data_IF_596635091932
#
_entry.id   IF_596635091932
#
_cell.length_a   1.000
_cell.length_b   1.000
_cell.length_c   1.000
_cell.angle_alpha   90.00
_cell.angle_beta   90.00
_cell.angle_gamma   90.00
#
_symmetry.space_group_name_H-M   'P 1'
#
loop_
_entity.id
_entity.type
_entity.pdbx_description
1 polymer ?
#
# COMPACT_ATOMS: atom_id res chain seq x y z
N UNK A 1 35.40 -28.24 26.97
CA UNK A 1 34.42 -27.59 28.59
C UNK A 1 34.13 -26.61 27.87
N UNK A 2 32.89 -26.30 27.13
CA UNK A 2 32.29 -25.39 26.56
C UNK A 2 31.29 -25.70 25.69
N UNK A 3 30.50 -27.25 25.69
CA UNK A 3 29.04 -27.66 25.29
C UNK A 3 28.35 -28.08 26.37
N UNK A 4 28.52 -27.07 27.36
CA UNK A 4 26.93 -27.38 28.44
C UNK A 4 26.64 -26.14 28.41
N UNK A 5 26.67 -25.04 27.93
CA UNK A 5 26.09 -23.72 28.15
C UNK A 5 24.93 -23.18 27.87
N UNK A 6 25.04 -23.59 26.13
CA UNK A 6 24.38 -23.59 25.15
C UNK A 6 22.62 -24.29 25.53
N UNK A 7 22.58 -25.30 26.30
CA UNK A 7 21.42 -26.14 26.45
C UNK A 7 20.26 -25.44 27.68
N UNK A 8 20.55 -24.20 28.50
CA UNK A 8 20.10 -23.38 29.55
C UNK A 8 19.31 -22.16 29.20
N UNK A 9 19.67 -21.64 28.07
CA UNK A 9 19.19 -20.66 27.46
C UNK A 9 17.34 -21.11 26.76
N UNK A 10 17.28 -22.72 26.49
CA UNK A 10 15.99 -22.68 25.76
C UNK A 10 14.91 -23.10 27.36
N UNK A 11 14.89 -22.79 28.22
CA UNK A 11 14.13 -23.51 28.86
C UNK A 11 13.82 -22.26 30.28
N UNK A 12 13.88 -21.03 29.96
CA UNK A 12 13.45 -19.85 30.64
C UNK A 12 12.07 -19.53 30.46
N UNK A 13 10.98 -19.72 31.52
CA UNK A 13 9.58 -19.47 31.01
C UNK A 13 9.36 -17.66 30.74
N UNK A 14 8.48 -17.75 29.24
CA UNK A 14 8.14 -16.65 29.34
C UNK A 14 7.44 -15.89 29.61
N UNK A 15 7.68 -15.29 30.54
CA UNK A 15 7.24 -13.67 31.08
C UNK A 15 6.20 -13.21 29.94
N UNK A 16 5.08 -13.89 30.35
CA UNK A 16 3.78 -13.51 29.83
C UNK A 16 3.47 -11.89 29.74
N UNK A 17 4.08 -11.13 30.55
CA UNK A 17 3.79 -9.56 31.19
C UNK A 17 4.80 -9.12 30.49
N UNK A 18 4.23 -7.66 29.74
CA UNK A 18 4.47 -6.41 29.60
C UNK A 18 5.47 -6.15 27.59
N UNK A 19 4.47 -5.29 26.92
CA UNK A 19 4.74 -4.61 25.88
C UNK A 19 4.12 -5.52 24.89
N UNK A 20 3.04 -6.40 24.28
CA UNK A 20 2.18 -6.21 23.06
C UNK A 20 1.58 -4.82 22.99
N UNK A 21 2.35 -3.93 22.60
CA UNK A 21 1.64 -2.72 21.77
C UNK A 21 2.57 -2.10 20.69
N UNK A 22 2.87 -3.34 19.59
CA UNK A 22 3.54 -3.12 18.66
C UNK A 22 2.43 -2.97 17.34
N UNK A 23 1.97 -1.67 17.05
CA UNK A 23 1.01 -1.32 16.05
C UNK A 23 -0.01 -2.19 15.94
N UNK A 24 -1.18 -1.91 16.53
CA UNK A 24 -2.73 -2.34 16.42
C UNK A 24 -2.93 -1.95 15.04
N UNK A 25 -2.43 -3.06 14.36
CA UNK A 25 -3.17 -2.62 12.55
C UNK A 25 -4.83 -2.68 12.69
N UNK A 26 -4.84 -2.40 11.66
CA UNK A 26 -6.27 -2.71 10.91
C UNK A 26 -7.39 -3.79 10.54
N UNK A 27 -8.04 -4.41 11.39
CA UNK A 27 -8.95 -5.55 11.31
C UNK A 27 -10.21 -4.78 10.35
N UNK A 28 -9.82 -5.16 9.01
CA UNK A 28 -10.75 -5.56 8.18
C UNK A 28 -11.56 -7.08 7.67
N UNK A 29 -12.42 -7.41 8.74
CA UNK A 29 -13.15 -8.89 8.63
C UNK A 29 -12.35 -9.34 9.69
N UNK A 30 -11.55 -10.68 8.90
CA UNK A 30 -10.28 -12.03 9.55
C UNK A 30 -8.89 -11.44 9.42
N UNK A 31 -8.55 -9.97 9.05
CA UNK A 31 -7.18 -9.70 8.17
C UNK A 31 -6.84 -8.59 9.05
N UNK A 32 -5.88 -8.96 10.34
CA UNK A 32 -5.03 -8.38 10.87
C UNK A 32 -3.85 -7.98 10.58
N UNK A 33 -3.83 -6.50 10.23
CA UNK A 33 -2.65 -5.85 9.12
C UNK A 33 -2.56 -5.83 8.08
N UNK A 34 -2.62 -4.64 7.33
CA UNK A 34 -3.09 -4.15 5.90
C UNK A 34 -2.17 -3.93 5.23
N UNK A 35 -0.64 -4.32 5.38
CA UNK A 35 0.25 -3.79 4.18
C UNK A 35 0.23 -4.39 3.09
N UNK A 36 -0.24 -3.98 2.23
CA UNK A 36 0.23 -4.51 0.72
C UNK A 36 1.32 -3.96 -0.62
N UNK A 37 1.77 -4.80 -1.24
CA UNK A 37 3.32 -4.34 -1.73
C UNK A 37 2.64 -4.12 -2.91
N UNK A 38 2.79 -3.42 -3.87
CA UNK A 38 2.53 -2.96 -5.58
C UNK A 38 3.53 -2.03 -6.31
N UNK A 39 4.38 -3.50 -6.54
CA UNK A 39 5.79 -2.89 -7.31
C UNK A 39 6.45 -2.30 -5.99
N UNK A 40 6.75 -0.74 -6.68
CA UNK A 40 7.56 0.20 -5.47
C UNK A 40 6.45 0.47 -4.67
N UNK A 41 5.16 0.81 -4.59
CA UNK A 41 4.19 1.50 -3.48
C UNK A 41 3.90 0.44 -2.53
N UNK A 42 4.28 0.91 -1.43
CA UNK A 42 3.60 0.26 -0.07
C UNK A 42 2.05 1.08 0.54
N UNK A 43 1.08 0.87 -0.04
CA UNK A 43 0.26 1.45 1.07
C UNK A 43 0.11 0.50 2.07
N UNK A 44 -0.31 1.04 3.54
CA UNK A 44 -0.36 0.88 4.58
C UNK A 44 -1.79 1.29 5.33
N UNK A 45 -2.23 0.73 5.77
CA UNK A 45 -3.82 0.79 6.39
C UNK A 45 -3.40 1.10 8.35
N UNK A 46 -3.41 2.40 9.09
CA UNK A 46 -3.11 2.03 10.05
C UNK A 46 -4.58 2.82 10.74
N UNK A 47 -4.76 1.43 12.35
CA UNK A 47 -5.92 1.95 12.80
C UNK A 47 -5.67 3.25 13.88
N UNK A 48 -4.33 3.25 14.72
CA UNK A 48 -3.81 4.61 15.41
C UNK A 48 -2.97 5.30 15.18
N UNK A 49 -2.98 6.25 13.81
CA UNK A 49 -2.08 6.81 13.25
C UNK A 49 -0.71 7.56 13.85
N UNK A 50 -1.02 8.16 15.33
CA UNK A 50 0.07 8.78 15.93
C UNK A 50 0.99 7.95 16.05
N UNK A 51 0.45 6.84 17.41
CA UNK A 51 1.41 5.63 17.33
C UNK A 51 1.91 4.79 16.60
N UNK A 52 1.14 4.17 15.71
CA UNK A 52 1.69 3.21 14.42
C UNK A 52 2.28 3.92 13.35
N UNK A 53 2.20 5.39 12.91
CA UNK A 53 3.22 5.95 12.37
C UNK A 53 4.64 6.13 12.73
N UNK A 54 4.53 6.66 13.98
CA UNK A 54 5.76 6.73 14.79
C UNK A 54 6.75 5.02 14.76
N UNK A 55 6.26 4.00 15.12
CA UNK A 55 6.74 2.91 15.14
C UNK A 55 6.85 2.11 13.38
N UNK A 56 5.77 2.21 12.54
CA UNK A 56 6.11 2.19 11.46
C UNK A 56 7.35 2.80 10.62
N UNK A 57 7.61 4.24 10.98
CA UNK A 57 8.38 5.11 10.36
C UNK A 57 9.94 4.40 10.80
N UNK A 58 10.00 4.33 12.09
CA UNK A 58 11.55 3.69 12.53
C UNK A 58 11.79 2.34 11.77
N UNK A 59 10.54 1.26 11.71
CA UNK A 59 10.93 0.20 11.12
C UNK A 59 11.24 0.31 9.71
N UNK A 60 10.15 1.19 8.79
CA UNK A 60 10.81 1.36 7.46
C UNK A 60 11.84 1.97 7.38
N UNK A 61 11.97 3.00 8.16
CA UNK A 61 14.06 3.68 8.79
C UNK A 61 14.94 3.04 8.17
N UNK A 62 14.55 1.59 9.66
CA UNK A 62 15.44 1.02 9.61
C UNK A 62 16.23 0.02 8.76
N UNK A 63 14.92 -0.70 7.70
CA UNK A 63 15.07 -1.32 6.34
C UNK A 63 15.61 -0.38 5.12
N UNK A 64 15.04 0.52 5.34
CA UNK A 64 15.65 1.40 4.34
C UNK A 64 17.05 1.60 4.43
N UNK A 65 17.62 1.97 5.72
CA UNK A 65 18.70 2.13 5.85
C UNK A 65 19.57 1.11 5.48
N UNK A 66 19.12 -0.48 5.75
CA UNK A 66 19.85 -1.51 5.23
C UNK A 66 19.81 -1.83 4.28
N UNK A 67 18.99 -1.51 3.41
CA UNK A 67 18.75 -1.22 1.78
C UNK A 67 19.36 -0.59 1.13
N UNK A 68 19.12 -0.52 -0.44
CA UNK A 68 19.76 0.48 -1.01
C UNK A 68 18.56 1.12 -1.33
N UNK A 69 17.43 1.18 -1.06
CA UNK A 69 16.26 2.22 -0.98
C UNK A 69 16.20 3.07 -0.84
N UNK A 70 15.91 4.14 -0.90
CA UNK A 70 15.69 5.55 -0.36
C UNK A 70 14.09 5.77 -0.59
N UNK A 71 13.47 6.31 0.92
CA UNK A 71 11.91 6.61 0.94
C UNK A 71 11.80 8.13 0.64
N UNK A 72 11.09 8.08 -0.57
CA UNK A 72 10.59 9.91 -0.51
C UNK A 72 9.01 10.24 -0.34
N UNK A 73 9.68 11.09 1.11
CA UNK A 73 8.62 12.10 1.64
C UNK A 73 7.31 12.71 0.97
N UNK A 74 8.01 13.16 -0.28
CA UNK A 74 7.41 14.09 -1.00
C UNK A 74 6.33 13.42 -1.74
N UNK A 75 6.14 12.33 -2.21
CA UNK A 75 5.56 11.08 -2.96
C UNK A 75 4.56 10.84 -1.57
N UNK A 76 5.06 10.00 -0.75
CA UNK A 76 4.21 9.82 0.33
C UNK A 76 2.85 10.60 0.74
N UNK A 77 1.76 10.20 0.77
CA UNK A 77 0.54 10.47 1.19
C UNK A 77 0.22 9.81 2.40
N UNK A 78 -0.47 10.45 3.25
CA UNK A 78 -1.66 10.34 4.28
C UNK A 78 -3.08 10.83 3.44
N UNK A 79 -3.65 9.29 3.60
CA UNK A 79 -4.90 9.40 3.33
C UNK A 79 -6.24 9.26 4.54
N UNK A 80 -6.51 9.74 5.08
CA UNK A 80 -7.30 10.18 6.25
C UNK A 80 -8.95 9.36 6.09
N UNK A 81 -9.18 8.02 6.30
CA UNK A 81 -10.41 7.83 5.80
C UNK A 81 -11.48 8.03 7.00
N UNK A 82 -11.33 8.33 8.11
CA UNK A 82 -11.90 9.00 9.18
C UNK A 82 -11.75 10.65 9.41
N UNK A 83 -12.49 11.33 10.35
CA UNK A 83 -12.38 12.99 10.64
C UNK A 83 -11.49 13.12 11.79
N UNK A 84 -10.06 12.49 11.34
CA UNK A 84 -9.03 12.94 12.75
C UNK A 84 -8.37 14.05 12.37
N UNK A 85 -8.56 15.07 12.37
CA UNK A 85 -8.45 16.43 12.28
C UNK A 85 -7.23 16.56 13.34
N UNK A 86 -7.53 15.91 14.70
CA UNK A 86 -7.05 16.03 15.86
C UNK A 86 -5.44 15.44 15.85
N UNK A 87 -5.62 14.32 14.96
CA UNK A 87 -3.45 13.67 14.77
C UNK A 87 -3.01 14.02 14.15
N UNK A 88 -3.29 15.24 12.91
CA UNK A 88 -2.36 15.39 11.88
C UNK A 88 -1.35 16.31 12.44
N UNK A 89 -1.20 16.70 13.60
CA UNK A 89 -0.64 18.13 13.52
C UNK A 89 0.92 17.40 14.05
N UNK A 90 1.00 15.86 14.40
CA UNK A 90 2.35 15.59 14.64
C UNK A 90 2.90 14.52 13.27
N UNK A 91 2.18 15.04 12.16
CA UNK A 91 2.38 14.46 10.46
C UNK A 91 3.43 15.09 9.93
N UNK A 92 3.99 16.64 10.37
CA UNK A 92 4.59 17.50 9.41
C UNK A 92 5.11 17.56 8.23
N UNK A 93 5.42 16.32 7.77
CA UNK A 93 6.46 15.86 6.83
C UNK A 93 5.69 15.16 5.46
N UNK A 94 4.61 14.72 5.76
CA UNK A 94 3.75 13.94 4.78
C UNK A 94 2.95 14.76 3.74
N UNK A 95 2.54 14.53 2.95
CA UNK A 95 1.41 15.52 2.36
C UNK A 95 -0.19 14.80 2.88
N UNK A 96 -1.02 15.19 2.99
CA UNK A 96 -1.60 14.87 3.50
C UNK A 96 -3.41 15.42 2.40
N UNK A 97 -3.71 14.04 1.84
CA UNK A 97 -4.94 14.20 1.11
C UNK A 97 -6.01 13.83 1.91
N UNK A 98 -7.34 14.82 1.67
CA UNK A 98 -8.55 14.72 2.38
C UNK A 98 -9.99 13.79 1.53
N UNK A 99 -9.48 14.64 -0.03
CA UNK A 99 -10.46 14.00 -0.68
C UNK A 99 -10.54 13.04 -1.73
N UNK A 100 -9.26 13.02 -2.37
CA UNK A 100 -8.90 11.73 -3.34
C UNK A 100 -7.43 11.76 -3.32
N UNK A 101 -6.92 10.34 -3.77
CA UNK A 101 -5.27 10.20 -4.04
C UNK A 101 -5.59 9.28 -4.71
N UNK A 102 -4.58 9.29 -6.28
CA UNK A 102 -4.14 8.40 -6.89
C UNK A 102 -3.33 7.25 -6.47
N UNK A 103 -3.47 5.75 -6.88
CA UNK A 103 -2.91 5.05 -6.28
C UNK A 103 -3.17 4.04 -7.32
N UNK A 104 -1.76 3.77 -8.28
CA UNK A 104 -1.59 2.60 -9.21
C UNK A 104 -2.13 2.95 -10.70
N UNK A 105 -2.71 4.25 -11.06
CA UNK A 105 -3.06 5.01 -12.09
C UNK A 105 -5.17 5.12 -12.20
N UNK A 106 -5.44 4.16 -10.32
CA UNK A 106 -6.62 4.47 -10.31
C UNK A 106 -6.73 5.22 -9.03
N UNK A 107 -7.87 6.71 -9.09
CA UNK A 107 -8.55 7.25 -8.18
C UNK A 107 -9.23 7.37 -7.37
N UNK A 108 -8.48 7.18 -5.88
CA UNK A 108 -9.30 6.64 -4.72
C UNK A 108 -9.91 7.83 -4.03
N UNK A 109 -11.11 7.59 -3.69
CA UNK A 109 -12.09 8.40 -3.20
C UNK A 109 -12.41 7.87 -1.71
N UNK A 110 -12.85 8.58 -0.80
CA UNK A 110 -13.69 7.98 0.53
C UNK A 110 -15.26 7.48 0.08
N UNK A 111 -15.72 8.34 -0.86
CA UNK A 111 -16.93 7.62 -1.28
C UNK A 111 -16.79 6.79 -2.26
N UNK A 112 -16.55 5.21 -2.08
CA UNK A 112 -16.78 4.13 -3.14
C UNK A 112 -17.43 4.41 -4.05
N UNK A 113 -18.33 5.18 -4.50
CA UNK A 113 -19.41 5.75 -5.27
C UNK A 113 -18.79 6.77 -6.75
N UNK A 114 -17.68 8.06 -5.72
CA UNK A 114 -17.26 8.59 -6.48
C UNK A 114 -16.19 8.02 -6.82
N UNK A 115 -15.08 6.75 -6.22
CA UNK A 115 -14.11 5.82 -6.80
C UNK A 115 -14.83 4.98 -8.35
N UNK A 116 -15.99 4.54 -7.89
CA UNK A 116 -16.41 3.97 -8.99
C UNK A 116 -16.23 4.67 -10.51
N UNK A 117 -16.93 5.99 -10.43
CA UNK A 117 -17.67 7.23 -11.57
C UNK A 117 -16.42 7.37 -11.99
N UNK A 118 -15.27 8.27 -11.22
CA UNK A 118 -13.94 8.62 -11.33
C UNK A 118 -13.57 7.80 -12.29
N UNK A 119 -13.34 6.36 -12.25
CA UNK A 119 -12.29 5.28 -13.02
C UNK A 119 -12.77 4.83 -14.14
N UNK A 120 -14.25 4.40 -13.89
CA UNK A 120 -14.48 3.62 -14.90
C UNK A 120 -14.68 3.97 -16.23
N UNK A 121 -15.20 5.11 -16.39
CA UNK A 121 -15.30 6.33 -17.62
C UNK A 121 -13.86 6.76 -18.20
N UNK A 122 -12.62 7.30 -17.15
CA UNK A 122 -11.65 6.90 -17.88
C UNK A 122 -10.57 6.01 -18.11
N UNK A 123 -11.12 4.56 -17.33
CA UNK A 123 -10.71 2.99 -17.98
C UNK A 123 -10.93 2.91 -19.06
N UNK A 124 -12.41 3.11 -19.50
CA UNK A 124 -13.08 2.42 -21.25
C UNK A 124 -12.41 3.24 -21.33
N UNK A 125 -12.46 4.78 -22.09
CA UNK A 125 -11.53 5.82 -22.60
C UNK A 125 -10.38 5.27 -23.26
N UNK A 126 -9.37 4.93 -22.35
CA UNK A 126 -8.06 4.68 -22.20
C UNK A 126 -8.12 3.22 -23.40
N UNK A 127 -8.74 1.99 -22.78
CA UNK A 127 -9.12 1.20 -23.15
C UNK A 127 -9.79 1.36 -24.55
N UNK A 128 -10.69 1.82 -25.20
CA UNK A 128 -11.04 2.36 -26.38
C UNK A 128 -9.77 2.96 -27.30
N UNK A 129 -9.10 3.70 -26.79
CA UNK A 129 -8.27 4.67 -27.06
C UNK A 129 -7.04 3.63 -27.86
N UNK A 130 -6.90 2.57 -26.93
CA UNK A 130 -5.54 1.47 -27.36
C UNK A 130 -6.32 0.40 -28.43
N UNK A 131 -7.55 0.07 -28.22
CA UNK A 131 -8.26 -1.00 -29.28
C UNK A 131 -8.13 -0.17 -30.54
N UNK A 132 -8.83 1.35 -30.56
CA UNK A 132 -8.80 1.93 -31.53
C UNK A 132 -7.20 2.22 -32.56
N UNK A 133 -5.87 2.39 -31.77
CA UNK A 133 -4.96 2.69 -32.28
C UNK A 133 -4.14 1.35 -32.58
N UNK A 134 -4.79 -0.16 -32.10
CA UNK A 134 -3.90 -1.03 -32.72
C UNK A 134 -4.78 -1.73 -33.67
N UNK A 135 -5.82 -1.55 -33.68
CA UNK A 135 -6.73 -1.57 -35.23
C UNK A 135 -5.87 -0.65 -36.60
N UNK A 136 -5.29 0.14 -36.52
CA UNK A 136 -4.86 0.98 -37.63
C UNK A 136 -3.65 0.07 -37.76
N UNK A 137 -2.63 -1.53 -37.63
CA UNK A 137 -1.48 -1.97 -37.25
C UNK A 137 -2.27 -2.74 -38.83
N UNK A 138 -1.07 -3.20 -39.83
CA UNK A 138 -1.93 -3.49 -41.32
C UNK A 138 -1.43 -5.34 -40.77
N UNK A 139 -2.10 -5.38 -39.77
CA UNK A 139 -2.09 -7.47 -38.95
C UNK A 139 -3.10 -7.68 -39.95
N UNK A 140 -3.34 -9.52 -39.86
CA UNK A 140 -3.80 -10.39 -40.64
C UNK A 140 -5.40 -10.94 -39.25
N UNK A 141 -6.04 -11.01 -39.86
CA UNK A 141 -7.44 -10.89 -38.83
C UNK A 141 -6.69 -11.99 -37.54
N UNK A 142 -5.84 -12.81 -37.28
CA UNK A 142 -5.66 -13.98 -36.58
C UNK A 142 -4.33 -12.76 -35.47
N UNK A 143 -4.08 -11.89 -35.86
CA UNK A 143 -3.09 -11.28 -35.28
C UNK A 143 -3.63 -10.52 -34.70
N UNK A 144 -4.77 -9.75 -35.22
CA UNK A 144 -5.54 -8.64 -34.53
C UNK A 144 -6.26 -9.66 -33.16
N UNK A 145 -7.00 -10.36 -33.37
CA UNK A 145 -7.19 -11.03 -32.21
C UNK A 145 -6.44 -11.54 -30.99
N UNK A 146 -4.98 -11.82 -31.56
CA UNK A 146 -4.01 -12.24 -30.33
C UNK A 146 -3.71 -10.96 -29.51
N UNK A 147 -3.58 -9.78 -30.61
CA UNK A 147 -3.52 -8.68 -30.04
C UNK A 147 -4.56 -8.05 -29.22
N UNK A 148 -5.55 -7.90 -29.22
CA UNK A 148 -7.00 -7.90 -28.45
C UNK A 148 -7.43 -8.46 -27.45
N UNK A 149 -6.62 -9.95 -27.43
CA UNK A 149 -6.74 -10.92 -26.10
C UNK A 149 -5.73 -10.65 -25.46
N UNK A 150 -4.28 -9.98 -25.48
CA UNK A 150 -3.20 -9.72 -25.03
C UNK A 150 -3.29 -7.91 -24.03
N UNK A 151 -4.40 -8.05 -24.81
CA UNK A 151 -4.86 -6.20 -23.83
C UNK A 151 -5.96 -6.51 -23.05
N UNK A 152 -6.61 -7.38 -23.34
CA UNK A 152 -7.81 -7.49 -21.87
C UNK A 152 -6.97 -8.39 -20.75
N UNK A 153 -6.21 -8.98 -20.97
CA UNK A 153 -5.15 -9.83 -20.49
C UNK A 153 -4.51 -8.67 -19.35
N UNK A 154 -4.21 -7.63 -19.89
CA UNK A 154 -2.70 -7.08 -19.05
C UNK A 154 -3.70 -5.34 -18.70
#
# INVERSE_FOLDING_TARGET
MADRDMRTALNTPIDKTNTRHEADGVLVGDIQEGISLYADDIPQILRNPGIAWRSGRAMITKVVVHSRFKLDMNKSILYPMQTVHALLRDLSNIQVQMTSFKYSRIYLSSYVVQTYSSNVSALLDSLERSVHKRRRFPLSLVGRVAISKMIMIL
#
